data_IF_772222640951
#
_entry.id   IF_772222640951
#
_cell.length_a   1.000
_cell.length_b   1.000
_cell.length_c   1.000
_cell.angle_alpha   90.00
_cell.angle_beta   90.00
_cell.angle_gamma   90.00
#
_symmetry.space_group_name_H-M   'P 1'
#
loop_
_entity.id
_entity.type
_entity.pdbx_description
1 polymer ?
#
# COMPACT_ATOMS: atom_id res chain seq x y z
N UNK A 1 -14.18 -27.69 2.66
CA UNK A 1 -14.79 -26.74 3.29
C UNK A 1 -13.65 -25.68 3.25
N UNK A 2 -14.76 -24.41 2.23
CA UNK A 2 -14.03 -23.09 1.95
C UNK A 2 -14.29 -22.36 3.54
N UNK A 3 -13.60 -21.32 3.92
CA UNK A 3 -13.62 -20.04 4.73
C UNK A 3 -14.17 -19.19 3.93
N UNK A 4 -14.74 -17.83 3.65
CA UNK A 4 -15.50 -17.26 3.69
C UNK A 4 -14.99 -15.88 4.53
N UNK A 5 -14.86 -14.71 4.26
CA UNK A 5 -15.15 -13.08 5.18
C UNK A 5 -16.53 -13.25 5.21
N UNK A 6 -16.47 -12.75 5.95
CA UNK A 6 -18.36 -12.39 6.47
C UNK A 6 -18.47 -10.79 7.33
N UNK A 7 -19.23 -9.87 6.26
CA UNK A 7 -19.74 -8.73 6.57
C UNK A 7 -20.81 -8.43 6.88
N UNK A 8 -21.03 -7.38 7.51
CA UNK A 8 -22.45 -6.94 7.99
C UNK A 8 -22.99 -6.34 6.56
N UNK A 9 -24.17 -6.39 6.40
CA UNK A 9 -25.02 -5.40 5.15
C UNK A 9 -24.63 -4.06 5.25
N UNK A 10 -23.36 -3.55 4.68
CA UNK A 10 -23.67 -1.99 4.45
C UNK A 10 -22.39 -1.97 5.39
N UNK A 11 -21.51 -2.84 5.09
CA UNK A 11 -20.19 -2.70 5.53
C UNK A 11 -19.06 -2.15 4.51
N UNK A 12 -18.08 -0.87 4.33
CA UNK A 12 -17.41 -0.45 3.47
C UNK A 12 -16.15 -0.30 3.56
N UNK A 13 -15.33 -0.74 2.77
CA UNK A 13 -13.93 -0.82 3.18
C UNK A 13 -13.22 -0.22 1.36
N UNK A 14 -12.36 0.56 2.02
CA UNK A 14 -11.16 1.08 0.97
C UNK A 14 -10.54 -0.01 0.94
N UNK A 15 -10.14 -0.32 -0.39
CA UNK A 15 -8.81 -0.76 -1.02
C UNK A 15 -7.51 0.12 -2.11
N UNK A 16 -6.79 0.22 -1.42
CA UNK A 16 -5.60 1.06 -2.67
C UNK A 16 -4.98 0.49 -2.69
N UNK A 17 -4.28 0.35 -4.15
CA UNK A 17 -2.64 0.09 -4.63
C UNK A 17 -1.79 1.47 -4.88
N UNK A 18 -0.78 1.25 -4.37
CA UNK A 18 0.31 2.29 -4.34
C UNK A 18 1.80 1.24 -4.48
N UNK A 19 2.64 2.00 -5.66
CA UNK A 19 3.21 1.21 -5.89
C UNK A 19 4.63 2.55 -6.57
N UNK A 20 5.63 1.98 -6.41
CA UNK A 20 6.99 2.31 -7.01
C UNK A 20 7.86 1.37 -8.09
N UNK A 21 8.11 2.38 -9.09
CA UNK A 21 8.40 1.50 -10.33
C UNK A 21 10.13 1.67 -10.26
N UNK A 22 11.14 0.68 -10.49
CA UNK A 22 12.49 0.75 -10.73
C UNK A 22 13.62 0.02 -11.91
N UNK A 23 14.75 0.47 -11.78
CA UNK A 23 15.19 -0.23 -12.77
C UNK A 23 16.26 -1.09 -11.84
N UNK A 24 16.25 -2.24 -12.45
CA UNK A 24 17.22 -3.28 -11.73
C UNK A 24 16.72 -4.42 -10.78
N UNK A 25 16.45 -4.81 -9.84
CA UNK A 25 16.59 -6.19 -9.22
C UNK A 25 16.12 -5.08 -7.81
N UNK A 26 16.80 -4.21 -7.41
CA UNK A 26 16.80 -3.36 -5.92
C UNK A 26 16.86 -1.82 -6.16
N UNK A 27 15.69 -1.40 -5.56
CA UNK A 27 15.54 0.08 -5.81
C UNK A 27 17.16 1.11 -5.51
N UNK A 28 17.26 2.11 -6.21
CA UNK A 28 18.47 2.96 -5.93
C UNK A 28 18.30 3.48 -4.50
N UNK A 29 19.42 4.37 -4.19
CA UNK A 29 19.64 4.94 -2.64
C UNK A 29 18.01 6.17 -2.68
N UNK A 30 17.86 6.55 -3.36
CA UNK A 30 16.63 7.67 -3.32
C UNK A 30 15.39 7.04 -3.62
N UNK A 31 15.41 5.97 -4.27
CA UNK A 31 13.91 5.39 -4.28
C UNK A 31 13.80 4.70 -3.06
N UNK A 32 14.74 4.21 -2.44
CA UNK A 32 15.19 3.35 -1.10
C UNK A 32 14.58 3.93 0.16
N UNK A 33 14.83 5.00 -0.05
CA UNK A 33 14.38 6.07 0.60
C UNK A 33 12.78 6.45 0.89
N UNK A 34 12.36 6.81 -0.44
CA UNK A 34 11.03 7.05 -0.81
C UNK A 34 10.12 5.76 0.03
N UNK A 35 10.87 4.43 -0.09
CA UNK A 35 9.64 3.80 -0.29
C UNK A 35 10.07 3.62 2.23
N UNK A 36 10.78 3.85 2.47
CA UNK A 36 11.04 3.47 3.84
C UNK A 36 10.45 5.04 4.15
N UNK A 37 10.36 5.88 3.71
CA UNK A 37 9.02 6.91 3.67
C UNK A 37 7.67 6.80 3.99
N UNK A 38 7.59 6.44 3.22
CA UNK A 38 6.07 5.95 2.67
C UNK A 38 5.68 4.83 3.55
N UNK A 39 6.82 4.10 3.92
CA UNK A 39 6.39 2.55 5.21
C UNK A 39 6.31 3.62 6.77
N UNK A 40 7.12 4.15 7.04
CA UNK A 40 6.45 5.16 7.97
C UNK A 40 5.48 6.06 8.12
N UNK A 41 4.73 6.39 6.76
CA UNK A 41 4.19 7.16 6.48
C UNK A 41 2.46 6.94 6.39
N UNK A 42 2.51 5.09 5.90
CA UNK A 42 1.16 4.82 5.59
C UNK A 42 0.72 4.05 6.64
N UNK A 43 0.04 5.17 7.76
CA UNK A 43 -0.88 4.60 9.09
C UNK A 43 -2.20 4.15 9.29
N UNK A 44 -2.60 4.20 9.77
CA UNK A 44 -4.39 3.80 10.35
C UNK A 44 -5.16 2.87 9.47
N UNK A 45 -4.36 2.10 8.95
CA UNK A 45 -5.01 0.51 7.80
C UNK A 45 -4.87 -0.20 8.60
N UNK A 46 -6.62 -1.03 8.16
CA UNK A 46 -6.60 -2.30 9.22
C UNK A 46 -5.63 -3.13 7.94
N UNK A 47 -5.15 -3.27 6.85
CA UNK A 47 -4.38 -4.23 6.78
C UNK A 47 -3.41 -3.66 5.73
N UNK A 48 -2.25 -4.23 5.50
CA UNK A 48 -1.47 -3.78 4.24
C UNK A 48 -0.31 -5.05 3.90
N UNK A 49 0.03 -5.36 2.79
CA UNK A 49 0.59 -6.29 1.92
C UNK A 49 1.33 -5.72 1.37
N UNK A 50 2.78 -5.84 1.91
CA UNK A 50 3.84 -5.53 0.74
C UNK A 50 4.44 -6.64 -0.37
N UNK A 51 4.59 -6.07 -1.48
CA UNK A 51 4.71 -7.34 -2.64
C UNK A 51 5.58 -6.48 -3.75
N UNK A 52 6.86 -7.07 -3.62
CA UNK A 52 7.94 -6.64 -4.86
C UNK A 52 7.49 -7.92 -6.16
N UNK A 53 7.07 -6.82 -6.92
CA UNK A 53 6.96 -7.73 -8.34
C UNK A 53 8.49 -7.62 -9.36
N UNK A 54 8.99 -8.98 -9.97
CA UNK A 54 10.28 -8.57 -10.50
C UNK A 54 9.52 -8.72 -11.78
N UNK A 55 9.35 -7.51 -12.88
CA UNK A 55 8.88 -7.47 -13.90
C UNK A 55 10.01 -7.69 -15.78
N UNK A 56 9.19 -8.20 -16.64
CA UNK A 56 10.17 -8.98 -17.48
C UNK A 56 11.35 -7.75 -18.12
N UNK A 57 11.11 -6.58 -17.86
CA UNK A 57 12.08 -5.56 -19.07
C UNK A 57 12.72 -5.08 -17.76
N UNK A 58 13.71 -5.55 -17.05
CA UNK A 58 15.07 -4.93 -16.37
C UNK A 58 13.62 -3.82 -14.98
N UNK A 59 12.78 -3.87 -14.73
CA UNK A 59 12.24 -3.38 -14.20
C UNK A 59 11.36 -4.40 -12.74
N UNK A 60 11.64 -3.35 -11.70
CA UNK A 60 11.11 -4.08 -10.56
C UNK A 60 9.95 -3.02 -9.95
N UNK A 61 8.64 -3.49 -9.59
CA UNK A 61 7.89 -2.63 -8.87
C UNK A 61 7.73 -3.25 -7.67
N UNK A 62 7.66 -2.30 -6.30
CA UNK A 62 7.80 -2.72 -4.88
C UNK A 62 5.91 -2.14 -4.80
N UNK A 63 4.99 -2.46 -4.66
CA UNK A 63 3.33 -1.83 -4.62
C UNK A 63 2.94 -2.64 -2.58
N UNK A 64 1.74 -1.57 -2.78
CA UNK A 64 2.20 -1.92 -1.11
C UNK A 64 -0.04 -1.65 -1.42
N UNK A 65 -0.59 -2.96 -1.07
CA UNK A 65 -1.76 -3.16 -1.24
C UNK A 65 -2.06 -3.00 0.07
N UNK A 66 -3.26 -2.11 0.31
CA UNK A 66 -3.71 -1.36 1.69
C UNK A 66 -5.30 -1.41 1.40
N UNK A 67 -5.72 -1.90 3.10
CA UNK A 67 -7.35 -2.13 3.17
C UNK A 67 -7.09 -1.32 4.52
N UNK A 68 -8.61 -0.57 4.16
CA UNK A 68 -9.30 0.47 5.15
C UNK A 68 -10.66 0.32 5.33
N UNK A 69 -10.41 0.75 6.72
CA UNK A 69 -11.68 1.26 7.18
C UNK A 69 -12.09 3.04 6.94
N UNK A 70 -12.95 2.97 6.02
CA UNK A 70 -13.64 4.87 5.87
C UNK A 70 -13.07 5.66 6.00
N UNK A 71 -13.17 5.78 7.69
CA UNK A 71 -12.65 6.94 8.81
C UNK A 71 -11.50 7.00 8.66
N UNK A 72 -10.57 6.01 9.03
CA UNK A 72 -9.54 5.99 8.97
C UNK A 72 -8.63 6.21 8.24
N UNK A 73 -8.96 5.65 6.41
CA UNK A 73 -8.85 5.97 5.44
C UNK A 73 -9.20 7.98 5.19
N UNK A 74 -10.08 8.18 5.48
CA UNK A 74 -10.48 9.91 5.50
C UNK A 74 -9.51 10.89 6.23
N UNK A 75 -9.22 10.02 7.02
CA UNK A 75 -8.38 10.97 8.44
C UNK A 75 -7.06 10.64 7.55
N UNK A 76 -6.32 9.99 7.89
CA UNK A 76 -5.48 9.51 6.95
C UNK A 76 -4.90 10.76 5.61
N UNK A 77 -6.14 10.33 4.82
CA UNK A 77 -6.15 10.84 3.91
C UNK A 77 -5.90 12.13 3.80
N UNK A 78 -6.52 13.17 4.73
CA UNK A 78 -6.69 14.58 4.58
C UNK A 78 -5.54 14.95 5.93
N UNK A 79 -4.40 14.07 6.25
CA UNK A 79 -2.99 15.01 6.87
C UNK A 79 -2.60 15.95 6.17
N UNK A 80 -1.78 16.07 6.72
CA UNK A 80 -0.51 17.48 6.41
C UNK A 80 0.53 16.83 5.61
N UNK A 81 0.46 15.87 6.13
CA UNK A 81 1.58 14.76 5.07
C UNK A 81 1.59 13.88 4.22
N UNK A 82 0.16 13.92 3.60
CA UNK A 82 -0.57 13.51 2.46
C UNK A 82 -0.99 14.43 1.67
N UNK A 83 -1.20 15.87 2.09
CA UNK A 83 -1.57 16.93 1.19
C UNK A 83 -0.07 17.55 0.89
#
# INVERSE_FOLDING_TARGET
MFYRAEFEPGDKFIYRIYGIQYQGQSPNGQQLNLIQKFDKFITGKAHLDRITIPGTNEMSTQIWLSYWWPESHATWWSSPAVK
#
